data_IF_273063180736
#
_entry.id   IF_273063180736
#
_cell.length_a   1.000
_cell.length_b   1.000
_cell.length_c   1.000
_cell.angle_alpha   90.00
_cell.angle_beta   90.00
_cell.angle_gamma   90.00
#
_symmetry.space_group_name_H-M   'P 1'
#
loop_
_entity.id
_entity.type
_entity.pdbx_description
1 polymer ?
#
# COMPACT_ATOMS: atom_id res chain seq x y z
N UNK A 1 -20.13 -44.43 19.04
CA UNK A 1 -19.51 -43.14 17.96
C UNK A 1 -18.64 -44.15 17.11
N UNK A 2 -18.99 -44.20 15.48
CA UNK A 2 -17.97 -45.28 15.14
C UNK A 2 -16.86 -44.34 14.61
N UNK A 3 -15.49 -45.12 14.62
CA UNK A 3 -14.05 -44.95 14.35
C UNK A 3 -14.04 -44.22 12.77
N UNK A 4 -15.01 -44.12 11.93
CA UNK A 4 -15.18 -43.91 10.81
C UNK A 4 -15.47 -42.53 10.87
N UNK A 5 -15.90 -41.81 12.25
CA UNK A 5 -16.82 -40.23 12.04
C UNK A 5 -15.56 -39.48 12.54
N UNK A 6 -14.36 -40.13 13.12
CA UNK A 6 -13.27 -39.50 13.47
C UNK A 6 -12.07 -38.88 12.13
N UNK A 7 -12.46 -40.36 11.39
CA UNK A 7 -11.18 -40.15 10.15
C UNK A 7 -11.83 -39.12 9.35
N UNK A 8 -13.18 -38.89 9.45
CA UNK A 8 -14.04 -37.70 8.54
C UNK A 8 -13.43 -36.07 9.25
N UNK A 9 -13.60 -36.31 10.16
CA UNK A 9 -13.93 -34.86 11.21
C UNK A 9 -12.14 -34.45 10.99
N UNK A 10 -11.00 -35.28 10.74
CA UNK A 10 -9.46 -35.06 11.04
C UNK A 10 -9.61 -34.83 9.34
N UNK A 11 -10.00 -35.22 7.82
CA UNK A 11 -9.82 -35.37 6.99
C UNK A 11 -10.59 -33.47 6.45
N UNK A 12 -11.62 -33.36 6.91
CA UNK A 12 -12.09 -32.01 7.20
C UNK A 12 -11.55 -31.07 8.02
N UNK A 13 -10.95 -31.25 8.73
CA UNK A 13 -9.98 -30.36 9.33
C UNK A 13 -8.46 -29.80 8.50
N UNK A 14 -8.09 -31.13 8.29
CA UNK A 14 -6.97 -31.15 7.13
C UNK A 14 -6.47 -30.46 6.03
N UNK A 15 -8.60 -30.52 5.13
CA UNK A 15 -8.94 -29.68 3.70
C UNK A 15 -9.13 -28.66 4.38
N UNK A 16 -9.90 -28.37 5.46
CA UNK A 16 -9.89 -26.61 6.45
C UNK A 16 -8.59 -25.83 6.30
N UNK A 17 -7.85 -26.59 6.74
CA UNK A 17 -6.52 -26.20 7.21
C UNK A 17 -5.72 -25.67 5.54
N UNK A 18 -5.71 -26.74 4.96
CA UNK A 18 -5.34 -26.20 2.99
C UNK A 18 -5.80 -25.19 2.76
N UNK A 19 -7.00 -25.57 2.83
CA UNK A 19 -7.86 -24.11 2.32
C UNK A 19 -7.66 -22.95 2.47
N UNK A 20 -7.16 -22.97 4.20
CA UNK A 20 -6.88 -21.61 4.55
C UNK A 20 -5.21 -21.19 4.47
N UNK A 21 -4.27 -22.25 4.16
CA UNK A 21 -3.49 -22.08 3.40
C UNK A 21 -3.54 -21.40 1.87
N UNK A 22 -4.54 -21.52 1.27
CA UNK A 22 -4.57 -21.59 -0.33
C UNK A 22 -5.40 -20.08 -0.16
N UNK A 23 -5.77 -19.71 0.77
CA UNK A 23 -6.54 -17.77 1.02
C UNK A 23 -5.30 -17.37 1.56
N UNK A 24 -4.73 -17.58 2.00
CA UNK A 24 -3.13 -16.89 2.25
C UNK A 24 -2.86 -16.05 1.11
N UNK A 25 -3.13 -14.49 0.68
CA UNK A 25 -2.62 -13.65 -0.42
C UNK A 25 -1.11 -13.76 0.14
N UNK A 26 -0.99 -14.32 -1.55
CA UNK A 26 0.47 -14.60 -1.67
C UNK A 26 1.58 -13.44 -1.28
N UNK A 27 2.06 -13.50 -0.56
CA UNK A 27 3.33 -12.32 0.24
C UNK A 27 4.11 -12.65 -1.05
N UNK A 28 4.89 -11.84 -2.13
CA UNK A 28 5.56 -12.37 -3.39
C UNK A 28 6.56 -11.75 -3.02
N UNK A 29 7.00 -12.24 -2.36
CA UNK A 29 8.91 -12.07 -1.60
C UNK A 29 9.41 -12.38 -3.05
N UNK A 30 9.11 -11.45 -3.67
CA UNK A 30 10.52 -11.52 -4.63
C UNK A 30 11.20 -10.71 -4.25
N UNK A 31 12.42 -11.04 -4.24
CA UNK A 31 13.80 -10.44 -3.78
C UNK A 31 13.74 -9.35 -5.03
N UNK A 32 12.87 -8.66 -5.08
CA UNK A 32 13.16 -7.09 -5.62
C UNK A 32 13.78 -5.77 -4.87
N UNK A 33 14.52 -5.23 -5.20
CA UNK A 33 14.72 -4.01 -4.88
C UNK A 33 13.14 -3.14 -4.41
N UNK A 34 13.24 -3.04 -3.40
CA UNK A 34 11.99 -2.15 -2.60
C UNK A 34 12.14 -0.80 -3.42
N UNK A 35 10.37 -0.54 -2.81
CA UNK A 35 10.64 1.11 -3.48
C UNK A 35 11.07 1.73 -2.22
N UNK A 36 11.10 0.80 -0.97
CA UNK A 36 11.78 2.07 0.36
C UNK A 36 12.27 0.89 1.36
N UNK A 37 13.73 1.10 1.98
CA UNK A 37 14.26 -0.03 2.89
C UNK A 37 13.26 0.50 4.32
N UNK A 38 12.13 0.97 4.36
CA UNK A 38 11.50 1.47 5.42
C UNK A 38 10.87 0.26 6.60
N UNK A 39 10.38 0.44 7.15
CA UNK A 39 9.77 -0.90 8.10
C UNK A 39 8.46 0.08 8.11
N UNK A 40 7.72 -0.43 7.44
CA UNK A 40 6.09 -0.28 7.58
C UNK A 40 5.77 -0.38 9.13
N UNK A 41 6.25 -1.03 10.02
CA UNK A 41 5.56 -0.85 11.37
C UNK A 41 6.27 0.59 12.02
N UNK A 42 7.52 0.92 11.64
CA UNK A 42 7.75 2.11 12.29
C UNK A 42 6.98 3.24 11.88
N UNK A 43 6.44 2.75 10.84
CA UNK A 43 5.79 4.82 10.30
C UNK A 43 4.94 5.35 10.90
N UNK A 44 4.61 6.65 11.77
CA UNK A 44 3.95 7.28 12.15
C UNK A 44 2.92 8.29 11.68
N UNK A 45 3.68 9.05 10.86
CA UNK A 45 2.69 9.87 9.86
C UNK A 45 2.52 9.35 8.27
N UNK A 46 1.58 9.34 7.90
CA UNK A 46 1.01 9.28 6.02
C UNK A 46 0.47 10.29 5.77
N UNK A 47 1.18 11.10 4.70
CA UNK A 47 0.37 12.46 4.00
C UNK A 47 0.13 11.94 2.55
N UNK A 48 -0.86 12.08 2.00
CA UNK A 48 -1.10 11.84 0.75
C UNK A 48 -1.69 13.08 0.24
N UNK A 49 -1.32 13.69 -1.05
CA UNK A 49 -0.97 14.68 -1.69
C UNK A 49 -1.78 14.02 -3.31
N UNK A 50 -2.47 14.69 -3.62
CA UNK A 50 -3.17 14.63 -4.63
C UNK A 50 -3.21 15.74 -5.66
N UNK A 51 -2.67 15.97 -6.96
CA UNK A 51 -2.42 17.17 -7.72
C UNK A 51 -2.52 18.38 -7.26
N UNK A 52 -1.25 18.32 -5.66
CA UNK A 52 -0.42 19.21 -5.34
C UNK A 52 -1.48 19.86 -3.98
N UNK A 53 -2.57 19.14 -3.73
CA UNK A 53 -3.94 18.99 -3.21
C UNK A 53 -3.65 17.82 -1.94
N UNK A 54 -3.77 18.70 -0.33
CA UNK A 54 -3.42 17.86 0.27
C UNK A 54 -4.82 16.86 0.82
N UNK A 55 -5.04 15.66 0.92
CA UNK A 55 -6.06 15.32 0.81
C UNK A 55 -6.48 14.02 1.94
N UNK A 56 -5.41 13.30 2.22
CA UNK A 56 -5.78 12.11 3.58
C UNK A 56 -4.23 12.47 4.44
N UNK A 57 -4.35 12.68 6.23
CA UNK A 57 -3.44 13.04 6.72
C UNK A 57 -3.82 11.66 8.10
N UNK A 58 -2.83 10.58 8.21
CA UNK A 58 -2.97 9.73 9.38
C UNK A 58 -1.50 9.78 10.15
N UNK A 59 -2.38 9.80 11.47
CA UNK A 59 -1.21 9.68 12.23
C UNK A 59 -1.45 8.31 13.10
N UNK A 60 -0.44 7.61 13.37
CA UNK A 60 -0.13 6.48 14.77
C UNK A 60 -0.51 7.32 16.40
N UNK A 61 -1.35 6.72 16.79
CA UNK A 61 -1.63 7.16 18.40
C UNK A 61 -2.01 5.89 19.22
N UNK A 62 -1.37 6.02 20.24
CA UNK A 62 -1.49 4.94 21.16
C UNK A 62 -1.54 3.67 20.42
N UNK A 63 -0.58 2.95 19.61
CA UNK A 63 -1.16 1.33 18.41
C UNK A 63 -2.63 1.77 17.61
N UNK A 64 -2.95 2.86 17.30
CA UNK A 64 -3.76 3.06 16.67
C UNK A 64 -3.30 4.07 15.42
N UNK A 65 -4.41 3.78 14.17
CA UNK A 65 -4.37 4.71 13.28
C UNK A 65 -5.53 5.31 13.32
N UNK A 66 -4.60 6.90 13.35
CA UNK A 66 -6.20 7.92 13.35
C UNK A 66 -6.44 9.03 12.58
N UNK A 67 -6.97 8.95 10.99
CA UNK A 67 -6.81 10.15 10.33
C UNK A 67 -7.44 11.40 11.37
N UNK A 68 -6.41 12.14 10.67
CA UNK A 68 -6.53 13.85 11.21
C UNK A 68 -7.13 14.89 10.09
N UNK A 69 -7.00 14.43 8.70
CA UNK A 69 -7.60 15.01 7.67
C UNK A 69 -7.85 14.51 6.27
N UNK A 70 -9.33 14.65 6.05
CA UNK A 70 -9.89 15.59 6.00
C UNK A 70 -10.97 16.07 7.54
N UNK A 71 -11.27 15.25 7.91
CA UNK A 71 -11.82 14.69 9.63
C UNK A 71 -10.87 13.97 10.50
N UNK A 72 -11.41 14.45 11.57
CA UNK A 72 -10.85 13.74 12.77
C UNK A 72 -11.27 12.10 12.74
N UNK A 73 -11.30 11.35 13.03
CA UNK A 73 -11.75 9.72 12.72
C UNK A 73 -10.97 8.53 12.97
N UNK A 74 -11.10 7.58 14.27
CA UNK A 74 -10.51 6.50 13.76
C UNK A 74 -10.57 5.77 12.62
N UNK A 75 -9.13 5.37 11.97
CA UNK A 75 -8.84 4.22 10.92
C UNK A 75 -8.40 2.85 10.91
N UNK A 76 -9.09 2.31 9.85
CA UNK A 76 -9.01 1.52 10.23
C UNK A 76 -7.66 0.42 9.38
N UNK A 77 -7.20 -0.13 10.72
CA UNK A 77 -5.61 -0.43 10.66
C UNK A 77 -5.21 -0.80 9.40
N UNK A 78 -6.30 -2.29 9.25
CA UNK A 78 -6.32 -3.31 8.25
C UNK A 78 -5.71 -2.02 6.84
N UNK A 79 -6.59 -1.18 6.31
CA UNK A 79 -6.85 -0.51 5.35
C UNK A 79 -5.31 0.20 5.06
N UNK A 80 -5.13 0.63 6.25
CA UNK A 80 -3.81 1.85 6.30
C UNK A 80 -2.98 1.12 6.02
N UNK A 81 -2.84 -0.22 6.29
CA UNK A 81 -1.95 -1.39 5.85
C UNK A 81 -1.35 -1.57 4.56
N UNK A 82 -2.75 -1.24 3.74
CA UNK A 82 -2.38 -1.29 2.45
C UNK A 82 -2.01 0.09 1.64
N UNK A 83 -1.98 1.25 2.55
CA UNK A 83 -1.15 2.23 1.92
C UNK A 83 0.21 2.31 2.51
N UNK A 84 0.50 1.37 3.45
CA UNK A 84 1.88 1.22 4.23
C UNK A 84 2.34 0.12 3.04
N UNK A 85 2.00 -1.06 2.61
CA UNK A 85 2.37 -1.49 1.72
C UNK A 85 3.01 -0.96 0.51
N UNK A 86 2.59 0.16 0.21
CA UNK A 86 3.22 0.94 -0.83
C UNK A 86 4.86 1.05 -0.24
N UNK A 87 4.86 1.41 0.57
CA UNK A 87 6.43 1.51 1.28
C UNK A 87 7.43 0.22 0.68
N UNK A 88 6.84 -0.94 0.64
CA UNK A 88 7.58 -2.14 0.49
C UNK A 88 6.90 -3.19 -1.10
N UNK A 89 5.98 -1.99 -1.51
CA UNK A 89 5.70 -2.21 -3.25
C UNK A 89 7.67 -3.12 -4.16
N UNK A 90 7.77 -3.80 -4.66
CA UNK A 90 9.02 -4.30 -5.68
C UNK A 90 8.90 -3.28 -6.72
N UNK A 91 10.25 -2.28 -6.72
CA UNK A 91 10.54 -1.21 -7.59
C UNK A 91 11.44 -2.23 -8.70
N UNK A 92 10.61 -1.10 -10.02
CA UNK A 92 11.64 -1.84 -11.41
C UNK A 92 12.28 -0.63 -11.43
N UNK A 93 13.56 -0.23 -11.14
CA UNK A 93 14.59 1.09 -11.80
C UNK A 93 14.92 1.13 -12.70
N UNK A 94 14.70 2.47 -13.28
CA UNK A 94 14.70 2.92 -14.51
C UNK A 94 15.70 4.03 -14.55
N UNK A 95 17.01 4.03 -15.88
CA UNK A 95 18.07 4.86 -16.31
C UNK A 95 17.01 6.06 -16.51
N UNK A 96 16.90 6.93 -15.58
CA UNK A 96 16.42 8.84 -16.03
C UNK A 96 17.50 9.25 -16.82
N UNK A 97 17.05 9.70 -17.87
CA UNK A 97 17.65 10.86 -18.18
C UNK A 97 17.28 12.54 -17.71
N UNK A 98 18.21 13.14 -18.09
CA UNK A 98 17.58 14.85 -17.64
C UNK A 98 16.38 15.09 -17.43
N UNK A 99 15.74 14.31 -18.68
CA UNK A 99 13.99 15.22 -19.09
C UNK A 99 13.52 14.22 -18.61
N UNK A 100 13.77 13.21 -17.92
CA UNK A 100 12.77 12.15 -17.70
C UNK A 100 11.70 12.39 -16.78
N UNK A 101 12.16 12.87 -15.75
CA UNK A 101 10.87 13.57 -14.74
C UNK A 101 9.42 14.64 -15.52
N UNK A 102 9.80 15.42 -16.43
CA UNK A 102 8.34 15.86 -17.23
C UNK A 102 8.43 14.70 -18.21
N UNK A 103 9.18 13.78 -19.26
CA UNK A 103 8.39 12.50 -19.48
C UNK A 103 7.25 11.83 -18.53
N UNK A 104 7.92 11.38 -17.88
CA UNK A 104 7.54 9.90 -17.16
C UNK A 104 5.66 11.01 -15.95
N UNK A 105 5.64 12.57 -16.26
CA UNK A 105 4.47 13.00 -15.69
C UNK A 105 4.87 12.92 -14.29
N UNK A 106 6.47 12.43 -13.67
CA UNK A 106 6.82 13.33 -12.36
C UNK A 106 7.36 14.90 -12.00
N UNK A 107 6.45 15.71 -13.17
CA UNK A 107 6.93 17.27 -13.06
C UNK A 107 5.52 17.62 -14.08
N UNK A 108 4.56 18.37 -12.90
CA UNK A 108 4.78 17.99 -11.89
C UNK A 108 3.57 16.35 -11.58
N UNK A 109 4.01 15.98 -10.66
CA UNK A 109 3.88 14.90 -9.95
C UNK A 109 1.91 14.42 -9.99
N UNK A 110 1.26 13.61 -10.08
CA UNK A 110 0.13 12.94 -10.31
C UNK A 110 -0.43 13.11 -8.44
N UNK A 111 0.22 12.29 -8.03
CA UNK A 111 0.35 12.18 -6.64
C UNK A 111 1.32 12.32 -5.64
N UNK A 112 1.38 12.31 -4.37
CA UNK A 112 2.55 12.65 -3.44
C UNK A 112 2.57 11.83 -2.43
N UNK A 113 3.21 10.74 -2.22
CA UNK A 113 2.62 9.70 -1.20
C UNK A 113 3.81 10.42 0.02
N UNK A 114 3.51 10.90 1.56
CA UNK A 114 5.06 11.15 2.56
C UNK A 114 4.64 9.97 3.61
N UNK A 115 5.87 9.37 3.70
CA UNK A 115 5.54 8.82 5.05
C UNK A 115 6.57 8.92 5.84
N UNK A 116 6.19 9.53 6.88
CA UNK A 116 7.25 10.52 7.73
C UNK A 116 8.20 11.25 7.18
N UNK A 117 9.60 11.12 7.17
CA UNK A 117 10.71 11.99 6.17
C UNK A 117 10.60 11.68 4.83
N UNK A 118 10.13 10.16 4.34
CA UNK A 118 10.24 9.69 3.02
C UNK A 118 9.05 10.45 2.20
N UNK A 119 9.59 10.48 1.05
CA UNK A 119 8.76 11.27 -0.12
C UNK A 119 8.57 10.29 -1.36
N UNK A 120 7.36 10.08 -1.60
CA UNK A 120 6.99 8.99 -2.89
C UNK A 120 6.36 10.09 -3.92
N UNK A 121 7.09 9.99 -5.16
CA UNK A 121 6.06 10.97 -5.84
C UNK A 121 5.67 10.07 -6.72
N UNK A 122 4.60 9.98 -7.46
CA UNK A 122 3.90 9.30 -8.50
C UNK A 122 3.71 9.94 -10.25
N UNK A 123 3.90 9.82 -10.80
CA UNK A 123 3.95 10.35 -12.51
C UNK A 123 2.92 9.48 -13.16
N UNK A 124 2.79 9.21 -14.54
CA UNK A 124 2.16 8.77 -15.47
C UNK A 124 2.16 7.20 -15.67
N UNK A 125 1.13 6.63 -15.78
CA UNK A 125 0.59 5.20 -16.29
C UNK A 125 2.04 5.25 -17.52
N UNK A 126 2.57 3.70 -17.51
CA UNK A 126 3.30 3.16 -18.85
C UNK A 126 2.08 2.29 -19.38
N UNK A 127 1.41 2.88 -20.62
CA UNK A 127 0.41 2.36 -21.33
C UNK A 127 1.11 0.85 -21.95
N UNK A 128 2.39 0.46 -22.26
CA UNK A 128 2.74 -1.06 -22.30
C UNK A 128 2.85 -2.05 -21.39
N UNK A 129 2.90 -1.56 -19.88
CA UNK A 129 3.52 -2.72 -19.23
C UNK A 129 2.90 -2.29 -17.68
N UNK A 130 1.82 -1.39 -17.77
CA UNK A 130 0.90 -0.55 -16.82
C UNK A 130 1.71 -1.03 -15.50
N UNK A 131 2.43 -0.11 -15.72
CA UNK A 131 3.53 -0.04 -14.81
C UNK A 131 3.44 1.78 -14.19
N UNK A 132 3.54 2.03 -13.24
CA UNK A 132 3.30 3.60 -12.90
C UNK A 132 4.86 4.22 -12.39
N UNK A 133 5.19 5.22 -13.07
CA UNK A 133 6.62 6.02 -12.77
C UNK A 133 6.35 6.49 -11.81
N UNK A 134 7.41 6.32 -10.89
CA UNK A 134 7.74 6.85 -9.43
C UNK A 134 9.29 7.26 -9.50
N UNK A 135 9.69 8.48 -8.22
CA UNK A 135 10.06 8.88 -7.87
C UNK A 135 10.44 9.03 -6.42
N UNK A 136 12.14 8.36 -5.44
CA UNK A 136 11.51 8.35 -4.59
C UNK A 136 13.36 8.54 -4.31
N UNK A 137 13.54 9.41 -2.75
CA UNK A 137 15.16 10.04 -2.78
C UNK A 137 15.71 10.06 -3.96
N UNK A 138 15.49 10.49 -5.03
CA UNK A 138 16.04 11.02 -6.14
C UNK A 138 16.55 10.05 -6.98
N UNK A 139 15.86 8.68 -6.86
CA UNK A 139 15.89 7.57 -7.69
C UNK A 139 14.31 7.03 -8.38
N UNK A 140 14.45 7.34 -9.69
CA UNK A 140 13.29 7.08 -10.74
C UNK A 140 12.60 5.24 -11.06
N UNK A 141 12.00 4.81 -10.85
CA UNK A 141 11.69 3.80 -11.29
C UNK A 141 10.17 3.39 -11.79
N UNK A 142 9.56 2.48 -11.60
CA UNK A 142 8.38 2.18 -12.26
C UNK A 142 7.81 0.65 -10.54
N UNK A 143 6.42 0.99 -10.62
CA UNK A 143 5.75 -0.20 -9.95
C UNK A 143 4.80 -0.19 -10.36
N UNK A 144 3.69 -1.52 -9.35
CA UNK A 144 2.22 -1.73 -10.32
C UNK A 144 1.30 -0.27 -10.15
N UNK A 145 0.26 -0.14 -10.58
CA UNK A 145 -0.42 0.88 -10.46
C UNK A 145 -1.89 1.22 -9.80
N UNK A 146 -2.12 -0.42 -9.30
CA UNK A 146 -2.36 -0.65 -8.05
C UNK A 146 -2.11 -0.14 -6.76
N UNK A 147 -1.01 0.51 -6.64
CA UNK A 147 -0.62 0.96 -5.32
C UNK A 147 -1.08 2.25 -5.43
N UNK A 148 -1.04 2.89 -6.87
CA UNK A 148 -1.51 4.26 -7.47
C UNK A 148 -2.74 4.23 -6.61
N UNK A 149 -3.82 3.30 -7.34
CA UNK A 149 -5.36 3.33 -7.07
C UNK A 149 -5.81 3.19 -5.95
N UNK A 150 -5.19 3.24 -4.67
CA UNK A 150 -5.12 2.88 -3.09
C UNK A 150 -5.01 4.07 -2.80
N UNK A 151 -3.85 5.38 -3.08
CA UNK A 151 -4.05 6.52 -3.15
C UNK A 151 -4.63 7.27 -3.57
N UNK A 152 -5.81 7.21 -4.88
CA UNK A 152 -6.83 7.68 -5.15
C UNK A 152 -8.30 7.53 -4.64
N UNK A 153 -8.06 6.61 -3.58
CA UNK A 153 -9.48 6.15 -2.28
C UNK A 153 -9.81 7.39 -1.32
N UNK A 154 -11.36 7.10 -1.71
CA UNK A 154 -11.90 8.77 -0.76
C UNK A 154 -11.27 8.62 0.82
N UNK A 155 -11.67 9.41 1.94
CA UNK A 155 -11.63 9.70 2.71
C UNK A 155 -12.09 8.56 3.54
N UNK A 156 -13.06 8.31 3.37
CA UNK A 156 -14.48 7.49 3.91
C UNK A 156 -14.39 5.68 3.75
N UNK A 157 -13.13 5.69 2.82
CA UNK A 157 -12.76 4.55 2.52
C UNK A 157 -11.86 3.82 3.80
N UNK A 158 -10.95 4.75 4.52
CA UNK A 158 -10.26 4.38 5.58
C UNK A 158 -10.70 4.86 6.87
N UNK A 159 -11.65 4.96 7.20
CA UNK A 159 -12.30 5.26 8.31
C UNK A 159 -12.95 3.81 8.80
N UNK A 160 -12.77 3.62 10.16
CA UNK A 160 -12.96 2.40 10.94
C UNK A 160 -15.00 2.65 11.14
N UNK A 161 -15.75 1.71 10.69
CA UNK A 161 -16.80 1.95 10.57
C UNK A 161 -17.51 0.94 11.95
N UNK A 162 -17.07 0.11 12.53
CA UNK A 162 -16.91 -1.02 13.23
C UNK A 162 -16.52 -0.44 15.05
N UNK A 163 -16.37 1.01 14.96
CA UNK A 163 -16.23 1.62 16.26
C UNK A 163 -17.57 2.66 16.56
N UNK A 164 -18.39 2.45 15.81
CA UNK A 164 -20.28 2.69 16.17
C UNK A 164 -20.79 2.05 16.35
N UNK A 165 -20.53 0.60 16.24
CA UNK A 165 -21.63 -0.64 16.79
C UNK A 165 -21.05 -1.07 18.70
#
# INVERSE_FOLDING_TARGET
>A
MSRWWWVNLALAIYCGALLLVLLQPAAVDTPGMTLTALDPAAIQLIRIERHDRLELVFERRADAWHMTHPRSAPAAARRVGQLLAVASAPLQPITAGADAAARYGLQPPQAVLHLDALQVEFGALDPSQRLRYVRSHGQTGAIDDLYYNLLQLPATHFIDREAER
#
